data_IF_966699718565
#
_entry.id   IF_966699718565
#
_cell.length_a   1.000
_cell.length_b   1.000
_cell.length_c   1.000
_cell.angle_alpha   90.00
_cell.angle_beta   90.00
_cell.angle_gamma   90.00
#
_symmetry.space_group_name_H-M   'P 1'
#
loop_
_entity.id
_entity.type
_entity.pdbx_description
1 polymer ?
#
# COMPACT_ATOMS: atom_id res chain seq x y z
N UNK A 1 24.53 -37.00 -3.32
CA UNK A 1 23.42 -35.98 -3.67
C UNK A 1 23.59 -34.67 -5.12
N UNK A 2 22.81 -34.76 -5.96
CA UNK A 2 23.20 -33.71 -6.92
C UNK A 2 22.19 -32.70 -7.16
N UNK A 3 21.87 -31.47 -6.66
CA UNK A 3 21.22 -30.64 -6.79
C UNK A 3 21.41 -29.75 -8.09
N UNK A 4 21.09 -29.30 -8.80
CA UNK A 4 21.00 -28.72 -10.12
C UNK A 4 19.58 -27.45 -9.97
N UNK A 5 19.96 -26.15 -10.58
CA UNK A 5 18.64 -25.17 -10.70
C UNK A 5 18.97 -24.95 -11.90
N UNK A 6 18.00 -24.99 -12.94
CA UNK A 6 17.88 -24.08 -14.62
C UNK A 6 18.14 -23.04 -13.29
N UNK A 7 18.95 -21.84 -14.39
CA UNK A 7 18.61 -20.51 -14.40
C UNK A 7 17.46 -20.41 -15.50
N UNK A 8 16.47 -20.17 -15.85
CA UNK A 8 15.33 -19.93 -16.60
C UNK A 8 15.79 -17.48 -16.86
N UNK A 9 16.12 -17.22 -17.81
CA UNK A 9 16.56 -16.55 -18.24
C UNK A 9 17.90 -16.11 -18.87
N UNK A 10 18.42 -17.45 -19.49
CA UNK A 10 19.97 -17.44 -20.07
C UNK A 10 19.19 -17.58 -21.64
N UNK A 11 20.47 -16.60 -22.42
CA UNK A 11 19.86 -16.57 -23.34
C UNK A 11 20.29 -17.73 -24.08
N UNK A 12 20.30 -18.27 -25.31
CA UNK A 12 20.86 -19.34 -26.47
C UNK A 12 22.14 -19.66 -26.22
N UNK A 13 22.77 -18.63 -25.36
CA UNK A 13 24.39 -18.55 -25.35
C UNK A 13 24.57 -18.60 -24.14
N UNK A 14 23.75 -18.81 -22.97
CA UNK A 14 24.30 -19.16 -21.32
C UNK A 14 24.08 -17.50 -20.75
N UNK A 15 23.93 -16.45 -21.74
CA UNK A 15 23.92 -15.12 -20.56
C UNK A 15 22.70 -14.63 -20.32
N UNK A 16 23.00 -14.42 -18.82
CA UNK A 16 22.19 -13.25 -18.47
C UNK A 16 21.55 -12.05 -18.87
N UNK A 17 19.86 -11.91 -19.63
CA UNK A 17 19.77 -11.01 -20.44
C UNK A 17 19.99 -9.85 -19.65
N UNK A 18 20.12 -8.61 -20.49
CA UNK A 18 20.38 -7.36 -20.15
C UNK A 18 19.36 -7.03 -19.51
N UNK A 19 19.17 -7.26 -17.99
CA UNK A 19 17.75 -6.76 -17.35
C UNK A 19 17.77 -4.90 -17.30
N UNK A 20 17.33 -4.04 -17.71
CA UNK A 20 17.24 -2.85 -17.36
C UNK A 20 15.69 -2.23 -16.31
N UNK A 21 16.67 -1.75 -15.30
CA UNK A 21 15.89 -0.70 -14.50
C UNK A 21 15.15 0.60 -15.07
N UNK A 22 13.99 0.58 -15.25
CA UNK A 22 13.08 2.38 -15.57
C UNK A 22 11.98 2.40 -14.71
N UNK A 23 11.66 3.42 -15.05
CA UNK A 23 10.39 3.66 -14.30
C UNK A 23 9.22 3.39 -15.05
N UNK A 24 7.62 2.87 -14.42
CA UNK A 24 6.39 2.75 -14.99
C UNK A 24 6.16 3.60 -15.66
N UNK A 25 5.51 3.44 -17.08
CA UNK A 25 4.79 4.53 -18.04
C UNK A 25 3.52 4.29 -17.29
N UNK A 26 2.56 4.63 -18.45
CA UNK A 26 0.92 4.66 -18.41
C UNK A 26 0.65 3.34 -19.09
N UNK A 27 1.15 3.33 -20.11
CA UNK A 27 0.95 2.04 -21.11
C UNK A 27 1.79 0.62 -20.56
N UNK A 28 2.89 0.74 -19.24
CA UNK A 28 3.26 -0.32 -18.85
C UNK A 28 1.67 -1.04 -17.40
N UNK A 29 0.83 0.12 -16.99
CA UNK A 29 0.11 -0.50 -15.92
C UNK A 29 -0.57 -1.68 -16.16
N UNK A 30 -1.12 -1.81 -17.07
CA UNK A 30 -1.68 -3.12 -17.40
C UNK A 30 -0.45 -4.57 -17.51
N UNK A 31 0.67 -3.94 -17.79
CA UNK A 31 1.48 -5.72 -17.69
C UNK A 31 2.14 -5.26 -16.40
N UNK A 32 2.37 -4.47 -15.69
CA UNK A 32 2.98 -4.51 -13.92
C UNK A 32 2.12 -4.94 -12.84
N UNK A 33 0.40 -5.10 -13.75
CA UNK A 33 -0.52 -5.67 -12.72
C UNK A 33 -0.47 -7.08 -13.06
N UNK A 34 -0.28 -7.49 -14.81
CA UNK A 34 -0.37 -8.74 -14.65
C UNK A 34 1.15 -9.51 -14.00
N UNK A 35 2.10 -8.96 -13.94
CA UNK A 35 3.27 -9.55 -13.65
C UNK A 35 3.40 -9.63 -11.96
N UNK A 36 3.07 -8.59 -11.36
CA UNK A 36 2.29 -8.98 -9.79
C UNK A 36 1.36 -10.35 -9.92
N UNK A 37 0.14 -9.92 -10.59
CA UNK A 37 -0.77 -11.05 -10.47
C UNK A 37 0.13 -12.49 -10.87
N UNK A 38 0.61 -12.57 -11.53
CA UNK A 38 1.11 -14.07 -11.68
C UNK A 38 2.53 -14.29 -10.99
N UNK A 39 2.96 -13.67 -10.31
CA UNK A 39 4.09 -14.31 -9.44
C UNK A 39 3.52 -14.32 -7.79
N UNK A 40 2.71 -13.72 -7.57
CA UNK A 40 1.78 -13.79 -6.37
C UNK A 40 1.19 -15.13 -6.80
N UNK A 41 0.12 -15.32 -7.58
CA UNK A 41 -0.63 -16.77 -7.99
C UNK A 41 0.48 -17.40 -7.94
N UNK A 42 1.41 -17.82 -8.59
CA UNK A 42 2.86 -18.69 -8.41
C UNK A 42 3.22 -19.41 -6.78
N UNK A 43 2.89 -18.14 -6.30
CA UNK A 43 3.84 -18.00 -4.77
C UNK A 43 2.08 -18.87 -4.11
N UNK A 44 1.05 -18.62 -4.14
CA UNK A 44 0.01 -19.19 -3.94
C UNK A 44 -0.58 -20.37 -3.90
N UNK A 45 -0.05 -20.82 -5.48
CA UNK A 45 -0.39 -21.97 -5.73
C UNK A 45 0.55 -23.28 -4.95
N UNK A 46 1.89 -22.78 -5.04
CA UNK A 46 2.89 -23.72 -4.74
C UNK A 46 2.59 -23.88 -2.79
N UNK A 47 2.12 -22.51 -2.18
CA UNK A 47 1.86 -22.72 -0.72
C UNK A 47 0.65 -23.58 -0.21
N UNK A 48 -0.49 -22.64 -1.17
CA UNK A 48 -1.80 -23.13 -0.56
C UNK A 48 -2.57 -24.84 -1.84
N UNK A 49 -1.96 -24.93 -2.58
CA UNK A 49 -2.41 -26.15 -3.81
C UNK A 49 -3.02 -25.53 -4.52
N UNK A 50 -3.53 -24.66 -4.79
CA UNK A 50 -4.43 -23.99 -5.69
C UNK A 50 -4.53 -22.44 -6.39
N UNK A 51 -4.35 -22.33 -7.47
CA UNK A 51 -4.22 -20.97 -8.16
C UNK A 51 -5.33 -19.99 -7.91
N UNK A 52 -5.45 -18.87 -7.06
CA UNK A 52 -6.24 -18.11 -7.08
C UNK A 52 -6.63 -17.38 -8.65
N UNK A 53 -8.02 -17.03 -9.15
CA UNK A 53 -8.07 -16.90 -10.43
C UNK A 53 -7.67 -15.12 -10.52
N UNK A 54 -7.46 -14.01 -9.41
CA UNK A 54 -7.47 -12.71 -9.09
C UNK A 54 -6.69 -12.73 -7.59
N UNK A 55 -5.22 -12.47 -7.49
CA UNK A 55 -4.57 -12.65 -5.92
C UNK A 55 -5.21 -11.60 -5.19
N UNK A 56 -5.52 -10.01 -5.91
CA UNK A 56 -5.94 -9.09 -5.52
C UNK A 56 -7.47 -8.65 -5.79
N UNK A 57 -7.71 -9.40 -5.92
CA UNK A 57 -9.50 -9.19 -6.27
C UNK A 57 -9.86 -8.22 -7.37
N UNK A 58 -8.92 -8.23 -8.45
CA UNK A 58 -9.15 -6.95 -9.82
C UNK A 58 -9.35 -5.81 -9.00
N UNK A 59 -8.75 -5.34 -7.83
CA UNK A 59 -7.90 -4.09 -7.34
C UNK A 59 -7.32 -3.19 -8.28
N UNK A 60 -7.83 -1.75 -8.38
CA UNK A 60 -6.80 -0.89 -9.16
C UNK A 60 -5.35 -0.33 -8.39
N UNK A 61 -5.17 -1.12 -7.89
CA UNK A 61 -3.70 -1.16 -7.14
C UNK A 61 -2.66 -0.69 -7.39
N UNK A 62 -2.33 -0.82 -8.80
CA UNK A 62 -1.06 -0.38 -9.33
C UNK A 62 -1.40 1.23 -10.05
N UNK A 63 -2.74 1.41 -10.52
CA UNK A 63 -3.11 2.32 -10.98
C UNK A 63 -3.20 3.62 -10.01
N UNK A 64 -3.59 3.12 -8.48
CA UNK A 64 -3.58 3.76 -7.78
C UNK A 64 -2.53 4.19 -7.26
N UNK A 65 -1.45 3.01 -7.00
CA UNK A 65 -0.41 3.55 -6.21
C UNK A 65 0.69 4.42 -7.24
N UNK A 66 0.67 4.26 -8.80
CA UNK A 66 1.21 4.50 -9.94
C UNK A 66 0.65 6.45 -10.10
N UNK A 67 -0.70 7.13 -9.53
CA UNK A 67 -0.94 8.35 -9.43
C UNK A 67 -0.52 8.39 -8.16
N UNK A 68 -0.84 8.28 -7.04
CA UNK A 68 0.17 8.55 -6.09
C UNK A 68 1.50 9.17 -6.07
N UNK A 69 2.33 8.04 -6.50
CA UNK A 69 3.34 8.49 -6.90
C UNK A 69 4.63 7.92 -8.14
N UNK A 70 4.14 8.44 -9.41
CA UNK A 70 4.37 7.64 -10.64
C UNK A 70 6.07 7.29 -10.76
N UNK A 71 7.00 8.37 -9.98
CA UNK A 71 8.25 8.30 -9.96
C UNK A 71 8.75 7.54 -8.77
N UNK A 72 8.10 6.61 -8.17
CA UNK A 72 8.36 5.86 -6.96
C UNK A 72 8.00 4.55 -7.64
N UNK A 73 7.72 4.20 -8.61
CA UNK A 73 7.06 2.89 -9.09
C UNK A 73 7.74 2.39 -10.54
N UNK A 74 8.73 1.70 -10.75
CA UNK A 74 9.71 0.63 -11.53
C UNK A 74 9.46 -0.67 -11.99
N UNK A 75 9.91 -0.87 -13.06
CA UNK A 75 9.83 -2.42 -13.59
C UNK A 75 11.26 -2.74 -14.07
N UNK A 76 11.86 -4.02 -13.55
CA UNK A 76 12.70 -4.56 -14.66
C UNK A 76 12.20 -4.78 -15.98
N UNK A 77 12.90 -4.67 -17.12
CA UNK A 77 12.34 -4.79 -18.40
C UNK A 77 13.83 -5.51 -19.10
N UNK A 78 13.21 -6.88 -19.49
CA UNK A 78 14.26 -7.72 -20.90
C UNK A 78 14.46 -6.48 -21.62
N UNK A 79 15.45 -7.01 -22.58
CA UNK A 79 16.58 -6.24 -23.65
C UNK A 79 15.23 -6.33 -25.27
N UNK A 80 14.10 -6.75 -24.73
CA UNK A 80 13.47 -6.98 -25.96
C UNK A 80 11.81 -5.59 -25.58
N UNK A 81 11.73 -5.07 -24.35
CA UNK A 81 10.95 -4.62 -23.79
C UNK A 81 9.55 -5.56 -23.08
N UNK A 82 10.24 -7.15 -23.13
CA UNK A 82 9.21 -7.70 -21.80
C UNK A 82 9.61 -7.39 -20.34
N UNK A 83 8.84 -6.80 -19.72
CA UNK A 83 8.59 -6.87 -18.72
C UNK A 83 8.67 -8.08 -17.52
N UNK A 84 9.61 -8.24 -16.56
CA UNK A 84 9.71 -9.20 -15.82
C UNK A 84 9.74 -8.96 -14.29
N UNK A 85 9.80 -7.68 -13.99
CA UNK A 85 9.73 -7.55 -12.59
C UNK A 85 8.84 -6.21 -12.59
N UNK A 86 8.38 -5.85 -11.40
CA UNK A 86 8.01 -4.66 -11.12
C UNK A 86 7.85 -4.39 -9.40
N UNK A 87 7.86 -2.84 -9.10
CA UNK A 87 7.95 -2.97 -7.90
C UNK A 87 7.02 -1.26 -8.01
N UNK A 88 6.12 -0.70 -6.90
CA UNK A 88 5.04 0.20 -6.75
C UNK A 88 5.36 0.76 -5.63
N UNK A 89 5.74 1.85 -5.50
CA UNK A 89 6.22 2.46 -4.19
C UNK A 89 5.65 3.74 -4.14
N UNK A 90 5.26 4.41 -3.01
CA UNK A 90 4.53 5.74 -2.52
C UNK A 90 5.25 6.60 -1.29
N UNK A 91 5.21 7.29 -1.73
CA UNK A 91 5.83 8.58 -0.61
C UNK A 91 4.29 8.93 0.35
N UNK A 92 4.74 8.56 1.80
CA UNK A 92 3.77 8.80 2.53
C UNK A 92 4.92 10.58 3.39
N UNK A 93 4.91 11.14 3.30
CA UNK A 93 6.06 12.45 3.72
C UNK A 93 7.41 12.21 3.50
N UNK A 94 7.95 11.77 4.35
CA UNK A 94 9.38 11.13 5.00
C UNK A 94 9.57 9.63 4.83
N UNK A 95 8.46 9.09 4.96
CA UNK A 95 8.19 7.83 5.02
C UNK A 95 8.19 7.08 3.22
N UNK A 96 8.74 5.93 3.10
CA UNK A 96 8.62 5.56 1.74
C UNK A 96 8.09 4.42 2.52
N UNK A 97 6.75 3.81 1.20
CA UNK A 97 6.15 2.60 1.05
C UNK A 97 6.70 1.39 -0.08
N UNK A 98 6.95 0.57 0.34
CA UNK A 98 7.35 0.31 -1.17
C UNK A 98 6.60 -1.42 -1.03
N UNK A 99 5.29 -1.69 -2.09
CA UNK A 99 4.88 -2.89 -1.91
C UNK A 99 3.39 -2.52 -2.51
N UNK A 100 3.63 -3.59 -3.71
CA UNK A 100 4.13 -4.76 -3.89
C UNK A 100 5.73 -4.65 -4.76
N UNK A 101 6.68 -5.51 -4.44
CA UNK A 101 7.66 -5.97 -5.59
C UNK A 101 7.30 -7.11 -5.51
N UNK A 102 7.27 -7.45 -7.24
CA UNK A 102 7.10 -8.85 -7.78
C UNK A 102 8.58 -9.02 -8.68
N UNK A 103 8.62 -10.19 -8.97
CA UNK A 103 9.38 -10.85 -9.97
C UNK A 103 8.61 -12.40 -10.59
N UNK A 104 8.88 -12.08 -11.48
CA UNK A 104 8.25 -13.81 -12.13
C UNK A 104 9.24 -14.60 -11.75
N UNK A 105 8.19 -15.65 -11.72
CA UNK A 105 8.88 -16.73 -11.10
C UNK A 105 10.33 -17.69 -11.77
N UNK A 106 10.56 -17.30 -13.05
CA UNK A 106 11.44 -17.95 -13.79
C UNK A 106 12.76 -17.03 -14.10
N UNK A 107 12.03 -15.81 -13.33
CA UNK A 107 13.44 -14.45 -12.91
C UNK A 107 13.83 -14.35 -11.53
N UNK A 108 13.60 -15.18 -10.76
CA UNK A 108 13.81 -15.25 -9.37
C UNK A 108 15.33 -15.47 -9.07
N UNK A 109 15.78 -15.37 -7.95
CA UNK A 109 17.25 -15.45 -7.93
C UNK A 109 18.41 -14.92 -8.48
N UNK A 110 18.16 -14.10 -9.45
CA UNK A 110 19.22 -13.25 -10.67
C UNK A 110 18.73 -12.04 -9.99
N UNK A 111 19.02 -11.52 -8.47
CA UNK A 111 19.01 -9.82 -8.15
C UNK A 111 18.06 -8.91 -8.10
N UNK A 112 16.79 -9.67 -9.48
CA UNK A 112 15.98 -8.24 -9.84
C UNK A 112 15.27 -7.65 -9.03
N UNK A 113 15.20 -8.15 -7.95
CA UNK A 113 14.14 -7.80 -6.61
C UNK A 113 14.99 -6.94 -5.96
N UNK A 114 16.31 -7.59 -5.86
CA UNK A 114 17.05 -6.65 -5.21
C UNK A 114 17.26 -4.82 -5.71
N UNK A 115 17.71 -5.44 -7.10
CA UNK A 115 17.46 -4.16 -8.16
C UNK A 115 16.48 -2.95 -8.25
N UNK A 116 15.16 -3.34 -7.57
CA UNK A 116 13.85 -3.00 -8.19
C UNK A 116 13.76 -2.31 -6.71
N UNK A 117 14.28 -3.22 -5.34
CA UNK A 117 14.14 -2.56 -4.09
C UNK A 117 15.36 -1.12 -3.87
N UNK A 118 16.11 -1.26 -4.88
CA UNK A 118 17.38 -0.71 -4.63
C UNK A 118 17.26 0.94 -5.42
N UNK A 119 16.22 0.58 -6.75
CA UNK A 119 15.84 1.58 -7.57
C UNK A 119 14.27 2.24 -6.41
N UNK A 120 13.79 1.55 -5.78
CA UNK A 120 12.59 2.66 -4.76
C UNK A 120 13.27 3.34 -3.85
N UNK A 121 14.50 2.96 -2.90
CA UNK A 121 15.31 3.19 -2.09
C UNK A 121 16.03 4.49 -2.73
N UNK A 122 16.94 4.52 -3.71
CA UNK A 122 17.93 5.55 -3.93
C UNK A 122 16.61 6.66 -4.49
N UNK A 123 14.95 6.71 -5.09
CA UNK A 123 14.42 7.75 -4.87
C UNK A 123 14.33 8.32 -3.25
N UNK A 124 14.86 9.18 -3.18
CA UNK A 124 14.19 10.49 -1.75
C UNK A 124 13.70 11.05 -2.61
N UNK A 125 12.85 11.98 -1.15
CA UNK A 125 11.74 13.35 -2.05
C UNK A 125 13.42 14.51 -2.22
N UNK A 126 14.35 14.53 -1.52
CA UNK A 126 15.30 15.11 -1.98
C UNK A 126 16.25 14.77 -3.14
N UNK A 127 15.54 14.09 -3.66
CA UNK A 127 16.48 13.56 -5.32
C UNK A 127 15.07 14.46 -6.38
N UNK A 128 14.35 15.26 -6.47
CA UNK A 128 13.58 15.83 -7.03
C UNK A 128 13.94 16.76 -7.69
N UNK A 129 13.85 17.24 -8.97
CA UNK A 129 13.96 18.73 -9.20
C UNK A 129 12.79 19.73 -8.57
N UNK A 130 13.93 20.59 -8.29
CA UNK A 130 12.81 22.21 -7.18
C UNK A 130 11.90 22.39 -8.09
N UNK A 131 11.43 22.21 -9.11
CA UNK A 131 10.55 22.69 -9.85
C UNK A 131 9.24 22.22 -9.89
N UNK A 132 9.18 20.59 -8.80
CA UNK A 132 8.36 19.67 -8.88
C UNK A 132 8.23 19.39 -7.11
N UNK A 133 8.83 20.28 -6.51
CA UNK A 133 9.08 20.43 -4.81
C UNK A 133 7.83 21.41 -4.27
N UNK A 134 7.55 22.25 -4.71
CA UNK A 134 6.90 23.46 -4.41
C UNK A 134 5.48 23.50 -4.22
N UNK A 135 4.83 22.87 -5.33
CA UNK A 135 3.31 22.61 -5.36
C UNK A 135 2.79 21.35 -5.14
N UNK A 136 3.75 20.34 -4.26
CA UNK A 136 3.45 19.30 -3.12
C UNK A 136 3.75 20.01 -1.72
N UNK A 137 4.38 20.38 -1.50
CA UNK A 137 4.61 21.17 0.11
C UNK A 137 3.74 22.26 0.24
N UNK A 138 3.04 22.45 -0.61
CA UNK A 138 2.12 23.47 -0.29
C UNK A 138 0.59 22.94 0.50
N UNK A 139 0.08 22.12 0.32
CA UNK A 139 -0.34 20.67 0.41
C UNK A 139 -1.01 20.23 2.01
N UNK A 140 0.80 19.50 2.37
CA UNK A 140 1.07 18.82 3.10
C UNK A 140 1.21 19.89 4.54
N UNK A 141 1.55 21.14 4.43
CA UNK A 141 2.08 22.04 5.60
C UNK A 141 0.80 22.14 6.95
N UNK A 142 -0.30 22.06 6.65
CA UNK A 142 -1.49 22.88 7.42
C UNK A 142 -1.59 21.92 8.59
N UNK A 143 -2.02 20.44 8.21
CA UNK A 143 -2.34 19.86 9.04
C UNK A 143 -1.16 18.72 9.79
N UNK A 144 -0.15 18.24 9.53
CA UNK A 144 1.02 17.10 9.51
C UNK A 144 1.82 17.40 11.00
N UNK A 145 1.49 18.93 11.60
CA UNK A 145 2.82 18.76 12.82
C UNK A 145 2.27 18.33 14.38
N UNK A 146 1.14 17.68 14.41
CA UNK A 146 0.60 17.42 15.78
C UNK A 146 0.48 16.08 16.17
N UNK A 147 1.12 14.82 14.87
CA UNK A 147 0.87 14.05 15.35
C UNK A 147 2.05 12.54 14.95
N UNK A 148 2.51 12.92 13.58
CA UNK A 148 3.34 12.23 12.93
C UNK A 148 3.76 13.51 11.68
N UNK A 149 5.25 13.66 11.84
CA UNK A 149 6.13 14.65 11.31
C UNK A 149 5.84 14.01 9.41
N UNK A 150 4.62 14.51 8.77
CA UNK A 150 5.34 14.63 7.41
C UNK A 150 4.33 13.02 6.07
N UNK A 151 3.53 12.80 7.53
CA UNK A 151 2.01 12.16 6.85
C UNK A 151 1.06 12.64 6.08
N UNK A 152 1.02 12.58 4.90
CA UNK A 152 -0.44 13.08 4.50
C UNK A 152 -0.45 12.13 3.17
N UNK A 153 -2.00 11.95 4.00
CA UNK A 153 -3.18 11.46 3.04
C UNK A 153 -4.15 12.12 2.47
N UNK A 154 -4.15 13.05 2.14
CA UNK A 154 -4.99 13.63 1.41
C UNK A 154 -4.61 13.14 -0.73
N UNK A 155 -3.50 13.07 -0.74
CA UNK A 155 -3.79 12.59 -2.32
C UNK A 155 -4.28 11.10 -2.07
N UNK A 156 -4.43 10.35 -0.91
CA UNK A 156 -5.31 9.24 -0.88
C UNK A 156 -6.59 9.60 -1.09
N UNK A 157 -6.93 10.39 -0.02
CA UNK A 157 -8.45 10.99 -0.26
C UNK A 157 -8.81 11.43 -1.80
N UNK A 158 -8.09 12.29 -2.44
CA UNK A 158 -8.19 12.96 -3.76
C UNK A 158 -8.18 11.63 -5.22
N UNK A 159 -7.52 10.08 -4.76
CA UNK A 159 -7.69 9.64 -5.95
C UNK A 159 -8.69 8.50 -5.67
N UNK A 160 -9.24 8.52 -4.45
CA UNK A 160 -10.39 7.39 -3.75
C UNK A 160 -11.35 8.04 -4.53
N UNK A 161 -11.94 9.22 -4.31
CA UNK A 161 -13.16 10.06 -4.94
C UNK A 161 -13.03 9.93 -6.53
N UNK A 162 -11.34 10.35 -6.83
CA UNK A 162 -11.54 10.21 -8.11
C UNK A 162 -11.62 9.00 -9.13
N UNK A 163 -11.51 7.96 -8.82
CA UNK A 163 -11.55 6.92 -9.34
C UNK A 163 -12.87 5.89 -8.76
N UNK A 164 -13.31 6.40 -7.77
CA UNK A 164 -14.85 5.88 -7.17
C UNK A 164 -14.19 4.84 -6.08
N UNK A 165 -13.22 4.26 -5.21
CA UNK A 165 -12.73 3.16 -5.09
C UNK A 165 -13.22 3.30 -3.46
N UNK A 166 -14.06 3.94 -3.19
CA UNK A 166 -14.68 4.45 -1.60
C UNK A 166 -15.41 5.41 -1.24
N UNK A 167 -15.01 6.02 -0.30
CA UNK A 167 -15.07 7.53 0.34
C UNK A 167 -14.40 7.72 1.83
N UNK A 168 -14.42 8.87 2.29
CA UNK A 168 -14.39 9.35 3.35
C UNK A 168 -14.84 9.71 4.62
N UNK A 169 -15.23 8.95 5.50
CA UNK A 169 -15.96 9.42 6.84
C UNK A 169 -14.78 10.74 7.34
N UNK A 170 -15.82 11.62 8.31
CA UNK A 170 -15.19 12.70 8.64
C UNK A 170 -15.59 12.43 10.07
N UNK A 171 -14.81 12.78 10.99
CA UNK A 171 -15.58 13.29 12.35
C UNK A 171 -15.08 14.81 12.91
N UNK A 172 -15.95 15.57 13.17
CA UNK A 172 -16.08 16.80 13.48
C UNK A 172 -16.32 16.98 14.92
N UNK A 173 -16.11 17.90 15.55
CA UNK A 173 -16.28 18.67 16.80
C UNK A 173 -16.68 20.17 16.52
N UNK A 174 -17.66 20.48 16.16
CA UNK A 174 -18.59 22.00 15.94
C UNK A 174 -18.04 22.21 14.29
N UNK A 175 -16.57 22.82 14.38
CA UNK A 175 -15.95 23.32 13.24
C UNK A 175 -14.53 22.94 13.23
N UNK A 176 -14.26 22.11 13.91
CA UNK A 176 -12.33 20.90 13.86
C UNK A 176 -12.95 19.73 13.43
N UNK A 177 -12.00 19.68 12.25
CA UNK A 177 -12.30 18.15 11.65
C UNK A 177 -11.27 17.65 12.89
N UNK A 178 -11.68 16.48 13.84
CA UNK A 178 -10.79 15.75 14.94
C UNK A 178 -10.35 14.30 14.17
N UNK A 179 -10.76 13.81 13.51
CA UNK A 179 -10.63 12.53 12.70
C UNK A 179 -11.36 12.05 11.59
N UNK A 180 -10.37 11.45 10.72
CA UNK A 180 -11.16 10.52 9.62
C UNK A 180 -11.03 8.80 9.29
N UNK A 181 -11.54 8.68 8.71
CA UNK A 181 -11.02 7.10 7.83
C UNK A 181 -11.04 7.70 6.57
N UNK A 182 -10.40 6.72 5.94
CA UNK A 182 -10.64 6.16 4.50
C UNK A 182 -11.00 5.31 4.21
N UNK A 183 -11.98 4.84 3.64
CA UNK A 183 -12.87 3.50 3.39
C UNK A 183 -12.68 3.16 1.74
N UNK A 184 -12.09 1.87 1.47
CA UNK A 184 -12.10 1.27 0.33
C UNK A 184 -13.41 0.18 0.10
N UNK A 185 -13.94 0.35 -1.14
CA UNK A 185 -15.25 -0.57 -1.04
C UNK A 185 -15.10 -1.22 -2.66
N UNK A 186 -15.74 -2.57 -2.63
CA UNK A 186 -15.57 -3.06 -3.66
C UNK A 186 -16.62 -2.61 -5.33
N UNK A 187 -16.24 -2.61 -6.10
CA UNK A 187 -15.28 -3.94 -6.65
C UNK A 187 -14.27 -3.29 -7.02
N UNK A 188 -13.76 -1.94 -7.27
CA UNK A 188 -12.30 -1.65 -8.05
C UNK A 188 -11.36 -1.01 -6.99
N UNK A 189 -11.81 -1.15 -5.61
CA UNK A 189 -10.77 -1.05 -4.55
C UNK A 189 -9.47 -1.95 -4.26
N UNK A 190 -8.86 -1.52 -3.22
CA UNK A 190 -8.01 -2.55 -2.79
C UNK A 190 -9.20 -3.41 -1.06
N UNK A 191 -10.16 -3.18 -1.19
CA UNK A 191 -11.40 -4.10 -0.42
C UNK A 191 -11.26 -5.13 -0.59
N UNK A 192 -10.94 -6.38 0.54
CA UNK A 192 -10.98 -7.74 0.35
C UNK A 192 -12.66 -8.06 -0.11
N UNK A 193 -12.64 -9.31 -0.68
CA UNK A 193 -14.32 -9.45 -1.16
C UNK A 193 -15.39 -9.47 -0.67
N UNK A 194 -16.32 -8.66 -0.66
CA UNK A 194 -17.83 -8.59 0.48
C UNK A 194 -17.38 -7.63 1.66
N UNK A 195 -16.07 -6.89 1.45
CA UNK A 195 -16.22 -6.33 2.77
C UNK A 195 -15.55 -4.57 2.10
N UNK A 196 -15.98 -3.57 3.56
CA UNK A 196 -15.85 -2.54 4.02
C UNK A 196 -14.21 -2.48 4.04
N UNK A 197 -13.47 -1.94 3.68
CA UNK A 197 -11.88 -1.80 4.11
C UNK A 197 -11.62 -0.44 4.73
N UNK A 198 -11.23 -0.71 5.86
CA UNK A 198 -10.64 1.24 6.19
C UNK A 198 -9.24 0.79 6.40
N UNK A 199 -9.08 1.55 4.98
CA UNK A 199 -7.96 2.06 4.42
C UNK A 199 -6.22 2.64 5.03
N UNK A 200 -7.45 3.27 6.01
CA UNK A 200 -6.61 4.02 7.20
C UNK A 200 -7.62 4.98 7.60
N UNK A 201 -7.34 5.34 9.31
CA UNK A 201 -8.16 5.94 9.89
C UNK A 201 -7.10 6.63 11.23
N UNK A 202 -7.45 7.87 11.44
CA UNK A 202 -6.42 8.44 12.34
C UNK A 202 -7.61 9.42 13.49
N UNK A 203 -7.86 9.36 14.59
CA UNK A 203 -8.11 10.84 15.27
C UNK A 203 -6.90 11.58 15.90
N UNK A 204 -7.10 13.20 15.98
CA UNK A 204 -6.08 13.87 15.94
C UNK A 204 -5.72 13.33 17.44
N UNK A 205 -4.23 13.97 17.49
CA UNK A 205 -3.59 13.72 18.76
C UNK A 205 -4.05 14.45 20.22
N UNK A 206 -4.63 15.27 19.73
CA UNK A 206 -5.07 16.36 20.81
C UNK A 206 -6.53 15.80 21.53
N UNK A 207 -7.09 15.12 20.67
CA UNK A 207 -8.21 14.30 20.91
C UNK A 207 -8.38 13.18 21.25
N UNK A 208 -7.25 12.10 21.99
CA UNK A 208 -6.75 10.74 21.87
C UNK A 208 -7.74 10.26 23.27
N UNK A 209 -9.22 10.26 22.36
CA UNK A 209 -10.12 9.69 23.32
C UNK A 209 -10.79 8.68 22.14
N UNK A 210 -10.74 7.33 23.03
CA UNK A 210 -11.39 5.95 22.23
C UNK A 210 -12.81 5.91 21.92
N UNK A 211 -13.73 6.77 22.67
CA UNK A 211 -14.93 6.79 22.00
C UNK A 211 -15.28 7.53 20.36
N UNK A 212 -14.20 8.21 20.14
CA UNK A 212 -13.91 9.15 18.56
C UNK A 212 -13.82 7.97 17.62
N UNK A 213 -12.78 6.76 18.16
CA UNK A 213 -12.57 6.00 17.08
C UNK A 213 -13.99 4.77 16.98
N UNK A 214 -14.06 4.42 18.24
CA UNK A 214 -15.98 3.88 18.23
C UNK A 214 -16.61 4.61 17.39
N UNK A 215 -16.82 5.96 17.44
CA UNK A 215 -17.72 6.42 16.29
C UNK A 215 -16.92 6.23 14.87
N UNK A 216 -16.02 6.49 14.31
CA UNK A 216 -15.87 6.27 13.22
C UNK A 216 -16.19 4.88 12.76
N UNK A 217 -15.48 3.60 13.40
CA UNK A 217 -15.78 2.50 13.16
C UNK A 217 -17.21 1.95 13.03
N UNK A 218 -18.29 2.67 13.83
CA UNK A 218 -19.28 2.76 13.86
C UNK A 218 -19.94 2.98 12.11
N UNK A 219 -19.58 3.91 11.84
CA UNK A 219 -19.82 4.82 10.74
C UNK A 219 -19.31 3.34 9.51
N UNK A 220 -18.66 3.34 9.42
CA UNK A 220 -17.78 2.56 8.58
C UNK A 220 -18.54 0.87 8.55
N UNK A 221 -19.16 0.61 9.82
CA UNK A 221 -20.09 -0.84 9.60
C UNK A 221 -21.52 0.19 8.97
N UNK A 222 -21.91 1.02 9.21
CA UNK A 222 -23.54 1.29 8.26
C UNK A 222 -22.88 1.49 7.08
N UNK A 223 -21.61 1.80 6.66
CA UNK A 223 -21.81 2.20 5.40
C UNK A 223 -21.35 1.01 4.93
N UNK A 224 -20.74 -0.20 5.35
CA UNK A 224 -21.21 -1.52 4.61
C UNK A 224 -22.39 -2.41 4.86
N UNK A 225 -23.17 -2.24 5.67
CA UNK A 225 -24.30 -2.61 6.19
C UNK A 225 -25.43 -1.89 5.08
N UNK A 226 -24.64 -0.66 4.17
CA UNK A 226 -25.68 0.32 3.40
C UNK A 226 -25.87 -0.20 1.88
N UNK A 227 -24.11 -1.00 1.85
CA UNK A 227 -23.74 -1.69 1.01
C UNK A 227 -23.98 -3.21 0.67
N UNK A 228 -24.58 -3.22 1.67
CA UNK A 228 -25.02 -5.33 1.95
C UNK A 228 -23.17 -5.63 1.81
N UNK A 229 -22.47 -5.61 2.21
CA UNK A 229 -21.62 -5.34 2.85
C UNK A 229 -21.37 -7.10 3.80
N UNK A 230 -20.55 -7.90 3.92
CA UNK A 230 -20.68 -9.11 5.40
C UNK A 230 -19.53 -8.54 6.54
N UNK A 231 -19.00 -7.92 5.77
CA UNK A 231 -17.70 -7.45 7.20
C UNK A 231 -17.27 -5.95 6.62
N UNK A 232 -16.58 -5.70 8.17
CA UNK A 232 -15.75 -4.69 7.76
C UNK A 232 -14.50 -5.17 8.20
N UNK A 233 -13.27 -4.51 7.56
CA UNK A 233 -12.30 -4.95 7.33
C UNK A 233 -10.88 -3.81 7.91
N UNK A 234 -10.10 -3.77 8.77
CA UNK A 234 -9.66 -2.74 9.74
C UNK A 234 -8.49 -3.44 10.23
N UNK A 235 -6.88 -3.26 9.17
CA UNK A 235 -6.02 -3.35 9.51
C UNK A 235 -5.20 -2.78 10.80
N UNK A 236 -4.70 -2.87 11.68
CA UNK A 236 -4.65 -2.14 12.95
C UNK A 236 -2.69 -2.87 13.37
N UNK A 237 -1.78 -2.06 12.93
CA UNK A 237 -0.20 -1.68 14.29
C UNK A 237 -0.38 -2.69 15.44
N UNK A 238 -0.15 -3.01 15.67
CA UNK A 238 -0.44 -3.85 17.58
C UNK A 238 0.21 -2.88 18.46
N UNK A 239 1.22 -2.04 17.26
CA UNK A 239 1.88 -1.13 19.00
C UNK A 239 0.96 -0.04 19.07
N UNK A 240 0.02 0.41 18.30
CA UNK A 240 -1.06 1.73 18.58
C UNK A 240 -2.07 0.17 19.60
N UNK A 241 -1.58 0.49 21.10
CA UNK A 241 -2.52 -0.67 21.85
C UNK A 241 -3.62 -0.06 22.03
N UNK A 242 -4.00 0.98 21.79
CA UNK A 242 -5.40 1.53 22.80
C UNK A 242 -6.05 1.69 21.26
N UNK A 243 -5.95 1.45 20.05
CA UNK A 243 -6.88 1.31 19.00
C UNK A 243 -6.87 -0.20 18.68
N UNK A 244 -5.95 -0.36 19.32
CA UNK A 244 -5.99 -2.53 18.92
C UNK A 244 -7.37 -2.92 20.07
N UNK A 245 -7.31 -2.27 21.23
CA UNK A 245 -8.00 -2.79 22.00
C UNK A 245 -9.37 -2.23 22.14
N UNK A 246 -9.46 -0.87 21.24
CA UNK A 246 -11.47 -0.73 20.48
C UNK A 246 -11.40 -1.74 19.76
N UNK A 247 -10.57 -1.93 18.70
CA UNK A 247 -11.38 -3.19 17.35
C UNK A 247 -11.68 -4.47 18.59
N UNK A 248 -11.13 -4.87 19.57
CA UNK A 248 -11.60 -6.21 20.62
C UNK A 248 -12.58 -6.04 21.06
N UNK A 249 -13.04 -4.86 21.72
CA UNK A 249 -13.54 -4.55 22.40
C UNK A 249 -15.27 -4.63 21.27
N UNK A 250 -15.34 -4.16 20.39
CA UNK A 250 -16.16 -4.30 19.29
C UNK A 250 -16.22 -5.58 18.59
N UNK A 251 -15.54 -6.39 18.93
CA UNK A 251 -15.54 -7.60 18.55
C UNK A 251 -15.07 -8.39 17.52
N UNK A 252 -14.07 -7.36 16.97
CA UNK A 252 -13.19 -7.84 15.59
C UNK A 252 -12.32 -8.74 15.89
N UNK A 253 -11.93 -9.53 15.09
CA UNK A 253 -11.37 -10.57 15.39
C UNK A 253 -10.25 -10.56 14.39
N UNK A 254 -9.39 -11.10 14.39
CA UNK A 254 -7.35 -11.16 13.64
C UNK A 254 -7.76 -12.38 12.96
N UNK A 255 -7.97 -12.10 11.43
CA UNK A 255 -8.09 -12.78 9.98
C UNK A 255 -6.78 -13.22 10.02
N UNK A 256 -5.65 -12.27 9.51
CA UNK A 256 -4.19 -12.53 9.55
C UNK A 256 -3.18 -11.63 10.00
N UNK A 257 -2.23 -11.99 9.98
CA UNK A 257 -1.04 -11.17 10.34
C UNK A 257 -0.19 -11.34 9.31
N UNK A 258 0.47 -9.47 9.39
CA UNK A 258 1.70 -9.48 8.92
C UNK A 258 2.67 -8.98 9.58
N UNK A 259 4.21 -8.94 9.02
CA UNK A 259 5.11 -8.45 9.56
C UNK A 259 5.61 -6.85 8.73
N UNK A 260 5.53 -5.68 10.08
CA UNK A 260 6.38 -4.87 8.70
C UNK A 260 7.81 -4.42 9.21
N UNK A 261 7.99 -4.24 8.10
CA UNK A 261 10.14 -4.57 8.25
C UNK A 261 10.06 -2.70 7.75
N UNK A 262 10.79 -2.40 8.63
CA UNK A 262 11.78 -0.85 8.83
C UNK A 262 13.19 -1.20 8.42
N UNK A 263 13.62 -0.27 7.29
CA UNK A 263 14.69 0.44 7.01
C UNK A 263 15.42 1.40 7.42
N UNK A 264 16.62 2.26 8.08
CA UNK A 264 16.79 3.25 8.47
C UNK A 264 16.49 3.75 9.80
N UNK A 265 16.95 5.04 9.93
CA UNK A 265 16.91 5.51 11.31
C UNK A 265 15.63 5.38 11.78
N UNK A 266 15.21 4.78 12.70
CA UNK A 266 13.99 4.62 13.49
C UNK A 266 13.69 6.18 14.33
N UNK A 267 12.82 6.90 14.13
CA UNK A 267 12.58 8.05 14.39
C UNK A 267 10.81 7.49 15.80
N UNK A 268 11.49 8.12 16.65
CA UNK A 268 10.38 8.14 17.96
C UNK A 268 8.87 8.92 17.68
N UNK A 269 8.19 8.80 16.19
CA UNK A 269 7.22 9.47 16.18
C UNK A 269 6.06 8.20 16.61
N UNK A 270 6.07 7.30 16.84
CA UNK A 270 4.98 5.83 17.65
C UNK A 270 4.16 6.15 18.88
N UNK A 271 3.76 6.73 19.27
CA UNK A 271 2.92 6.51 20.51
C UNK A 271 1.80 5.47 20.47
N UNK A 272 1.91 4.55 21.44
CA UNK A 272 0.98 3.75 21.64
C UNK A 272 -0.42 4.29 21.73
N UNK A 273 -0.72 5.46 22.30
CA UNK A 273 -1.72 5.95 22.53
C UNK A 273 -2.40 6.62 21.22
N UNK A 274 -1.67 6.46 20.37
CA UNK A 274 -2.30 7.09 19.30
C UNK A 274 -3.86 6.16 18.80
N UNK A 275 -5.42 6.44 18.43
CA UNK A 275 -6.14 6.23 17.98
C UNK A 275 -6.19 6.20 16.42
N UNK A 276 -5.20 5.35 15.64
CA UNK A 276 -4.23 5.17 14.24
C UNK A 276 -5.04 3.72 13.77
N UNK A 277 -5.26 3.58 12.91
CA UNK A 277 -5.36 2.17 12.06
C UNK A 277 -5.29 2.44 10.78
N UNK A 278 -4.00 1.70 10.63
CA UNK A 278 -3.52 1.66 8.99
C UNK A 278 -3.02 1.05 8.28
N UNK A 279 -3.49 0.69 7.12
CA UNK A 279 -2.34 -0.27 6.27
C UNK A 279 -0.93 0.25 5.71
N UNK A 280 0.06 -0.08 6.23
CA UNK A 280 0.98 0.16 5.60
C UNK A 280 1.27 -0.97 4.22
N UNK A 281 0.52 -1.39 3.29
CA UNK A 281 0.31 -1.86 1.81
C UNK A 281 0.22 -1.22 1.14
#
# INVERSE_FOLDING_TARGET
MRATVDRPGLDSQGRSPLIKIRRVRKGDLSKVRDVIEQAFGDFFERQVGTRPRQVFGGAQYVHHRWLMEPWGCFVAEEGDGKIVGAAVAVMWGSLGLVGPIAVLTNYQNQDIGQQLLTACQEFRYSSLEEARKKPAMLKFRRITNSIWRGMDVGKEVEIVDGLALGDTLLLEKGRELIGFAVVHMPPNSEAPHGAAYVKFLAIDSRHRKPEYLHVLLATAEEMAAAAQLGQVVAPAYTYYWTAYQVLLERGYHVDFTMVRMKRGKQEDYEDGSDLVLDDWR
#
